data_IF_037732578124
#
_entry.id   IF_037732578124
#
_cell.length_a   1.000
_cell.length_b   1.000
_cell.length_c   1.000
_cell.angle_alpha   90.00
_cell.angle_beta   90.00
_cell.angle_gamma   90.00
#
_symmetry.space_group_name_H-M   'P 1'
#
loop_
_entity.id
_entity.type
_entity.pdbx_description
1 polymer ?
#
# COMPACT_ATOMS: atom_id res chain seq x y z
N UNK A 1 8.95 -9.85 -18.64
CA UNK A 1 8.34 -8.49 -18.31
C UNK A 1 7.23 -8.45 -17.90
N UNK A 2 6.47 -8.49 -18.14
CA UNK A 2 4.91 -7.85 -17.53
C UNK A 2 4.36 -9.01 -17.29
N UNK A 3 4.78 -10.82 -17.23
CA UNK A 3 4.25 -11.59 -16.76
C UNK A 3 5.14 -11.93 -15.39
N UNK A 4 6.44 -11.66 -15.28
CA UNK A 4 7.17 -11.77 -14.28
C UNK A 4 6.46 -10.66 -13.00
N UNK A 5 6.15 -9.48 -13.02
CA UNK A 5 5.57 -8.40 -11.98
C UNK A 5 4.13 -8.58 -11.82
N UNK A 6 3.18 -9.22 -13.25
CA UNK A 6 2.27 -9.89 -12.29
C UNK A 6 2.37 -10.77 -11.42
N UNK A 7 3.33 -11.82 -11.65
CA UNK A 7 3.71 -12.82 -10.66
C UNK A 7 4.33 -12.20 -9.17
N UNK A 8 5.01 -11.11 -9.16
CA UNK A 8 5.44 -10.69 -8.38
C UNK A 8 4.27 -10.09 -7.52
N UNK A 9 3.39 -9.24 -8.08
CA UNK A 9 2.43 -8.63 -7.53
C UNK A 9 1.25 -9.13 -7.17
N UNK A 10 1.31 -10.29 -7.33
CA UNK A 10 -0.11 -11.29 -7.29
C UNK A 10 0.31 -12.23 -5.94
N UNK A 11 1.82 -12.62 -5.34
CA UNK A 11 2.68 -12.94 -4.37
C UNK A 11 2.28 -12.25 -3.06
N UNK A 12 3.12 -10.27 -3.76
CA UNK A 12 3.18 -9.78 -2.56
C UNK A 12 1.26 -9.13 -2.34
N UNK A 13 0.43 -9.21 -3.16
CA UNK A 13 -0.99 -9.49 -2.87
C UNK A 13 -1.73 -10.41 -1.73
N UNK A 14 -1.40 -12.00 -2.07
CA UNK A 14 -1.65 -12.48 -0.78
C UNK A 14 -1.25 -12.38 0.45
N UNK A 15 0.43 -11.87 0.43
CA UNK A 15 0.73 -11.81 1.46
C UNK A 15 0.33 -10.84 2.55
N UNK A 16 0.12 -9.62 1.84
CA UNK A 16 -0.72 -8.31 2.48
C UNK A 16 -1.57 -8.31 2.57
N UNK A 17 -2.71 -9.16 1.83
CA UNK A 17 -3.86 -9.62 2.45
C UNK A 17 -4.27 -10.61 3.58
N UNK A 18 -3.59 -11.48 3.38
CA UNK A 18 -3.93 -12.61 4.60
C UNK A 18 -2.97 -11.81 5.89
N UNK A 19 -1.80 -10.83 6.00
CA UNK A 19 -1.33 -10.09 7.15
C UNK A 19 -2.48 -9.09 7.55
N UNK A 20 -2.45 -8.13 6.39
CA UNK A 20 -3.38 -6.91 6.50
C UNK A 20 -4.37 -6.83 6.73
N UNK A 21 -5.34 -8.20 6.20
CA UNK A 21 -6.71 -7.71 5.87
C UNK A 21 -7.32 -8.91 6.94
N UNK A 22 -6.91 -10.25 6.50
CA UNK A 22 -7.31 -11.60 6.92
C UNK A 22 -7.05 -11.61 8.71
N UNK A 23 -5.79 -11.16 9.31
CA UNK A 23 -5.80 -11.66 10.53
C UNK A 23 -5.71 -9.72 11.18
N UNK A 24 -6.11 -8.60 10.53
CA UNK A 24 -6.65 -7.79 11.32
C UNK A 24 -8.12 -7.75 11.34
N UNK A 25 -8.64 -7.98 10.20
CA UNK A 25 -10.16 -8.21 10.44
C UNK A 25 -10.70 -9.36 11.49
N UNK A 26 -10.31 -10.29 11.63
CA UNK A 26 -10.57 -11.59 12.41
C UNK A 26 -10.58 -11.21 14.10
N UNK A 27 -9.43 -9.84 13.88
CA UNK A 27 -9.31 -9.56 15.32
C UNK A 27 -9.92 -8.14 15.68
N UNK A 28 -11.11 -7.48 15.25
CA UNK A 28 -11.34 -6.38 14.56
C UNK A 28 -10.68 -5.01 14.73
N UNK A 29 -9.37 -4.91 14.31
CA UNK A 29 -8.45 -4.56 14.54
C UNK A 29 -8.23 -3.26 13.13
N UNK A 30 -8.99 -3.65 12.25
CA UNK A 30 -8.87 -2.75 10.83
C UNK A 30 -8.50 -1.15 10.85
N UNK A 31 -9.21 -0.41 12.10
CA UNK A 31 -9.16 0.76 12.27
C UNK A 31 -7.77 1.37 13.09
N UNK A 32 -7.55 0.31 13.78
CA UNK A 32 -5.67 0.61 14.34
C UNK A 32 -5.02 0.70 13.39
N UNK A 33 -5.48 0.14 11.67
CA UNK A 33 -4.14 0.08 10.94
C UNK A 33 -3.26 1.89 10.69
N UNK A 34 -2.28 1.95 10.72
CA UNK A 34 -1.95 2.69 10.94
C UNK A 34 -1.73 3.68 9.38
N UNK A 35 -1.99 3.46 8.65
CA UNK A 35 -2.01 3.96 6.82
C UNK A 35 -3.35 4.22 6.68
N UNK A 36 -4.04 3.14 7.19
CA UNK A 36 -5.96 3.81 7.66
C UNK A 36 -5.72 5.14 8.53
N UNK A 37 -5.43 5.31 9.78
CA UNK A 37 -5.49 6.37 10.99
C UNK A 37 -4.62 7.31 10.19
N UNK A 38 -3.37 7.28 9.65
CA UNK A 38 -2.85 9.05 8.64
C UNK A 38 -4.16 9.15 7.77
N UNK A 39 -4.30 8.74 6.63
CA UNK A 39 -5.48 8.68 5.77
C UNK A 39 -6.37 9.86 6.29
N UNK A 40 -7.08 8.81 7.16
CA UNK A 40 -8.39 9.66 8.21
C UNK A 40 -7.81 10.83 8.64
N UNK A 41 -6.98 10.76 9.51
CA UNK A 41 -6.29 11.95 10.29
C UNK A 41 -6.34 13.11 9.47
N UNK A 42 -5.29 13.15 8.19
CA UNK A 42 -4.83 14.02 7.76
C UNK A 42 -5.91 14.12 6.79
N UNK A 43 -6.90 14.09 6.22
CA UNK A 43 -8.03 14.52 5.21
C UNK A 43 -9.14 14.48 5.83
N UNK A 44 -9.66 14.25 7.82
CA UNK A 44 -10.64 14.33 8.04
C UNK A 44 -11.57 13.37 7.59
N UNK A 45 -11.45 12.42 7.32
CA UNK A 45 -12.28 11.73 6.56
C UNK A 45 -14.15 10.69 7.92
N UNK A 46 -14.93 11.41 7.59
CA UNK A 46 -15.97 10.26 8.15
C UNK A 46 -16.03 8.74 8.01
N UNK A 47 -15.16 7.74 8.49
CA UNK A 47 -15.65 6.68 8.03
C UNK A 47 -16.46 5.87 8.86
N UNK A 48 -17.13 4.74 8.44
CA UNK A 48 -18.36 3.79 8.62
C UNK A 48 -17.50 2.69 8.63
N UNK A 49 -17.85 1.86 9.07
CA UNK A 49 -17.50 0.88 8.94
C UNK A 49 -17.27 -0.11 8.02
N UNK A 50 -18.10 0.22 6.82
CA UNK A 50 -18.13 -0.13 5.10
C UNK A 50 -16.84 0.68 4.83
N UNK A 51 -16.82 1.89 5.12
CA UNK A 51 -15.56 2.94 4.30
C UNK A 51 -14.57 2.13 5.05
N UNK A 52 -14.38 1.76 6.26
CA UNK A 52 -12.93 1.46 6.93
C UNK A 52 -12.79 0.05 6.32
N UNK A 53 -13.33 -1.44 5.80
CA UNK A 53 -13.77 -2.48 4.76
C UNK A 53 -12.51 -1.63 3.58
N UNK A 54 -13.55 -0.76 2.81
CA UNK A 54 -12.93 -0.38 1.46
C UNK A 54 -11.49 0.32 1.48
N UNK A 55 -11.71 1.44 2.46
CA UNK A 55 -10.07 1.37 2.47
C UNK A 55 -9.06 0.84 2.88
N UNK A 56 -9.35 -0.13 3.73
CA UNK A 56 -8.20 -1.14 3.59
C UNK A 56 -8.00 -2.36 2.91
N UNK A 57 -8.95 -2.27 2.49
CA UNK A 57 -8.73 -2.91 0.67
C UNK A 57 -7.73 -1.82 -0.35
N UNK A 58 -8.11 -0.67 -0.30
CA UNK A 58 -7.27 0.03 -0.82
C UNK A 58 -5.59 0.21 -0.96
N UNK A 59 -6.05 0.54 0.70
CA UNK A 59 -4.51 0.17 1.22
C UNK A 59 -3.26 -0.88 0.70
N UNK A 60 -4.34 -1.76 0.60
CA UNK A 60 -3.46 -3.05 0.52
C UNK A 60 -3.53 -3.50 -0.68
N UNK A 61 -4.42 -2.98 -2.09
CA UNK A 61 -3.39 -3.17 -3.58
C UNK A 61 -2.68 -1.84 -3.32
N UNK A 62 -2.58 -0.69 -2.61
CA UNK A 62 -1.57 0.23 -2.92
C UNK A 62 -0.29 -0.02 -2.31
N UNK A 63 -0.49 -0.48 -1.37
CA UNK A 63 0.86 -1.42 -0.45
C UNK A 63 1.50 -2.16 -1.83
N UNK A 64 0.48 -3.11 -2.33
CA UNK A 64 1.01 -4.33 -3.06
C UNK A 64 1.99 -3.80 -4.55
N UNK A 65 1.56 -2.96 -5.34
CA UNK A 65 2.04 -2.25 -5.86
C UNK A 65 3.26 -1.39 -5.78
N UNK A 66 3.42 -0.86 -4.43
CA UNK A 66 4.69 0.17 -4.32
C UNK A 66 5.83 -0.87 -4.18
N UNK A 67 5.05 -2.17 -3.13
CA UNK A 67 6.34 -3.07 -2.89
C UNK A 67 6.73 -3.65 -4.24
N UNK A 68 5.78 -4.13 -5.04
CA UNK A 68 6.22 -5.04 -6.10
C UNK A 68 6.89 -4.02 -7.43
N UNK A 69 6.70 -2.72 -7.30
CA UNK A 69 7.56 -1.65 -8.27
C UNK A 69 9.11 -1.66 -7.38
N UNK A 70 9.04 -2.06 -6.60
CA UNK A 70 10.40 -1.17 -5.40
C UNK A 70 11.36 -2.88 -5.72
N UNK A 71 10.69 -4.13 -5.79
CA UNK A 71 11.28 -5.18 -5.98
C UNK A 71 11.49 -5.72 -7.24
N UNK A 72 10.46 -5.09 -8.15
CA UNK A 72 10.90 -5.28 -10.01
C UNK A 72 12.17 -4.68 -9.90
N UNK A 73 12.56 -3.12 -9.47
CA UNK A 73 13.71 -2.64 -9.55
C UNK A 73 14.62 -3.02 -8.91
N UNK A 74 14.48 -4.13 -8.21
CA UNK A 74 15.96 -4.30 -7.79
C UNK A 74 16.29 -5.92 -8.32
N UNK A 75 15.42 -6.09 -9.11
CA UNK A 75 15.81 -7.51 -9.83
C UNK A 75 16.10 -7.04 -11.53
N UNK A 76 16.22 -5.88 -11.87
CA UNK A 76 16.17 -5.43 -13.34
C UNK A 76 17.51 -4.64 -13.67
N UNK A 77 17.84 -3.75 -12.26
CA UNK A 77 18.86 -3.16 -12.09
C UNK A 77 19.84 -3.57 -11.99
N UNK A 78 21.30 -3.85 -13.18
CA UNK A 78 22.50 -4.54 -12.87
C UNK A 78 23.33 -3.47 -12.16
N UNK A 79 23.10 -2.97 -11.34
CA UNK A 79 24.25 -2.12 -10.47
C UNK A 79 24.75 -2.60 -8.62
N UNK A 80 25.41 -2.06 -7.61
CA UNK A 80 25.59 -2.74 -6.72
C UNK A 80 24.28 -2.58 -5.92
N UNK A 81 24.61 -3.76 -5.16
CA UNK A 81 23.00 -3.86 -4.19
C UNK A 81 22.51 -3.37 -3.46
N UNK A 82 24.06 -2.99 -2.61
CA UNK A 82 23.65 -1.89 -1.39
C UNK A 82 22.88 -0.56 -2.24
N UNK A 83 23.86 -0.02 -3.41
CA UNK A 83 22.97 1.54 -3.94
C UNK A 83 21.58 1.08 -4.67
N UNK A 84 21.29 -0.17 -5.13
CA UNK A 84 19.90 -0.54 -5.12
C UNK A 84 19.41 -0.23 -4.50
N UNK A 85 19.31 -1.11 -3.40
CA UNK A 85 18.16 -1.24 -1.98
C UNK A 85 18.21 -0.11 -1.32
N UNK A 86 19.65 1.24 -1.45
CA UNK A 86 19.04 2.46 -0.82
C UNK A 86 18.02 3.00 -2.17
N UNK A 87 18.08 3.08 -3.06
CA UNK A 87 17.58 3.59 -4.24
C UNK A 87 15.72 3.38 -4.61
N UNK A 88 16.03 1.69 -3.82
CA UNK A 88 14.59 1.65 -4.01
C UNK A 88 13.89 1.66 -2.57
N UNK A 89 14.38 2.01 -1.89
CA UNK A 89 14.26 1.92 -0.11
C UNK A 89 13.52 3.66 -0.02
N UNK A 90 14.36 4.65 -1.17
CA UNK A 90 14.26 6.29 -0.58
C UNK A 90 13.03 5.85 -2.27
N UNK A 91 12.71 4.87 -3.48
CA UNK A 91 11.44 5.22 -3.95
C UNK A 91 10.28 4.78 -3.36
N UNK A 92 10.39 3.51 -2.51
CA UNK A 92 9.34 3.13 -1.32
C UNK A 92 8.61 4.27 -0.84
N UNK A 93 9.45 5.23 -0.16
CA UNK A 93 9.11 6.37 0.66
C UNK A 93 8.76 7.15 -0.08
N UNK A 94 8.76 7.34 -0.79
CA UNK A 94 8.37 9.01 -2.04
C UNK A 94 6.79 8.02 -2.57
N UNK A 95 7.06 6.87 -3.21
CA UNK A 95 5.83 6.50 -3.85
C UNK A 95 4.73 6.24 -2.35
N UNK A 96 4.91 5.70 -1.17
CA UNK A 96 3.99 6.10 -0.09
C UNK A 96 3.29 7.35 0.04
N UNK A 97 4.55 8.22 0.41
CA UNK A 97 3.84 9.70 0.59
C UNK A 97 2.83 10.03 -0.91
N UNK A 98 3.34 9.64 -1.83
CA UNK A 98 2.27 10.06 -3.00
C UNK A 98 1.02 9.56 -3.09
N UNK A 99 0.94 8.09 -2.87
CA UNK A 99 0.31 7.16 -3.13
C UNK A 99 -1.35 7.34 -2.03
N UNK A 100 -0.82 7.68 -0.59
CA UNK A 100 -1.55 8.33 0.55
C UNK A 100 -2.69 9.43 0.86
N UNK A 101 -1.20 10.15 0.11
CA UNK A 101 -2.24 11.68 -0.30
C UNK A 101 -3.26 11.59 -1.50
N UNK A 102 -2.67 11.07 -2.43
CA UNK A 102 -3.97 10.84 -3.54
C UNK A 102 -4.95 10.23 -3.24
N UNK A 103 -4.92 8.80 -2.44
CA UNK A 103 -6.01 8.43 -2.07
C UNK A 103 -6.48 8.83 -1.10
N UNK A 104 -6.20 9.90 -0.19
CA UNK A 104 -6.71 10.55 1.10
C UNK A 104 -7.90 11.64 0.11
N UNK A 105 -6.87 12.38 -1.07
CA UNK A 105 -7.59 13.07 -1.46
C UNK A 105 -8.76 13.33 -2.61
N UNK A 106 -8.50 11.73 -3.01
CA UNK A 106 -9.80 11.60 -3.94
C UNK A 106 -10.97 11.17 -3.09
N UNK A 107 -10.62 10.30 -1.59
CA UNK A 107 -11.84 10.13 -1.36
C UNK A 107 -12.43 11.30 -0.46
N UNK A 108 -11.79 12.42 -0.09
CA UNK A 108 -12.18 13.76 0.40
C UNK A 108 -13.04 13.77 -0.70
N UNK A 109 -12.52 14.39 -1.84
CA UNK A 109 -13.26 14.49 -3.05
C UNK A 109 -14.83 13.68 -3.23
N UNK A 110 -14.51 12.54 -2.67
CA UNK A 110 -15.90 11.94 -3.00
C UNK A 110 -16.95 12.05 -1.73
N UNK A 111 -16.42 12.73 -0.87
CA UNK A 111 -17.37 13.18 0.59
C UNK A 111 -17.14 12.04 1.77
N UNK A 112 -16.18 11.11 1.17
CA UNK A 112 -15.85 10.40 2.59
C UNK A 112 -15.39 10.76 3.92
#
# INVERSE_FOLDING_TARGET
>A
MILEFVVIAFIVFIINYLINYVHMKKNDALISNKALLFIQKKYKLKLDDKKIDALSKIIIIDNTLIISIAIELILRWNINYFVLAFVSFVLFIVLIIISYNLIGYILKKKGW
#
